data_IF_238038970937
#
_entry.id   IF_238038970937
#
_cell.length_a   1.000
_cell.length_b   1.000
_cell.length_c   1.000
_cell.angle_alpha   90.00
_cell.angle_beta   90.00
_cell.angle_gamma   90.00
#
_symmetry.space_group_name_H-M   'P 1'
#
loop_
_entity.id
_entity.type
_entity.pdbx_description
1 polymer ?
#
# COMPACT_ATOMS: atom_id res chain seq x y z
N UNK A 1 5.26 -33.42 6.48
CA UNK A 1 6.02 -32.01 7.26
C UNK A 1 5.87 -31.53 6.11
N UNK A 2 5.35 -29.56 5.61
CA UNK A 2 5.01 -28.63 4.87
C UNK A 2 4.37 -27.53 5.57
N UNK A 3 4.19 -27.09 6.31
CA UNK A 3 3.76 -25.70 7.00
C UNK A 3 4.13 -24.67 7.77
N UNK A 4 5.41 -24.93 7.73
CA UNK A 4 6.06 -24.12 8.22
C UNK A 4 6.81 -22.65 7.74
N UNK A 5 6.51 -22.74 6.13
CA UNK A 5 6.96 -21.67 5.15
C UNK A 5 5.78 -20.55 5.15
N UNK A 6 4.62 -20.53 5.12
CA UNK A 6 3.47 -19.48 5.38
C UNK A 6 3.28 -18.31 6.47
N UNK A 7 3.95 -19.01 7.71
CA UNK A 7 3.60 -17.96 9.05
C UNK A 7 4.79 -17.06 8.55
N UNK A 8 6.49 -17.49 8.13
CA UNK A 8 7.26 -16.75 8.38
C UNK A 8 7.07 -15.62 7.47
N UNK A 9 6.80 -15.24 6.21
CA UNK A 9 6.56 -14.56 5.25
C UNK A 9 5.26 -13.78 5.70
N UNK A 10 4.34 -13.79 6.13
CA UNK A 10 3.67 -13.10 7.05
C UNK A 10 3.80 -12.02 7.83
N UNK A 11 4.77 -12.49 8.96
CA UNK A 11 5.11 -11.59 10.08
C UNK A 11 6.65 -10.51 9.47
N UNK A 12 7.19 -11.09 8.19
CA UNK A 12 7.97 -10.57 7.99
C UNK A 12 7.38 -9.03 6.96
N UNK A 13 6.44 -9.42 6.33
CA UNK A 13 5.69 -8.87 5.25
C UNK A 13 5.01 -7.44 6.47
N UNK A 14 4.19 -7.75 7.43
CA UNK A 14 3.93 -6.68 8.52
C UNK A 14 4.81 -5.71 9.30
N UNK A 15 5.55 -6.28 9.65
CA UNK A 15 7.05 -5.58 10.13
C UNK A 15 7.60 -4.38 8.68
N UNK A 16 7.53 -5.30 7.51
CA UNK A 16 8.60 -4.27 6.86
C UNK A 16 7.11 -3.09 6.41
N UNK A 17 6.19 -3.12 6.09
CA UNK A 17 5.10 -2.27 5.88
C UNK A 17 4.79 -0.95 7.05
N UNK A 18 5.32 -1.97 8.32
CA UNK A 18 5.42 -0.68 9.41
C UNK A 18 6.36 0.30 9.39
N UNK A 19 7.50 -0.47 9.14
CA UNK A 19 9.06 0.54 8.83
C UNK A 19 8.82 1.42 7.93
N UNK A 20 8.32 0.89 6.59
CA UNK A 20 7.81 1.94 6.01
C UNK A 20 7.22 2.60 5.86
N UNK A 21 5.74 2.65 6.66
CA UNK A 21 5.08 3.70 7.56
C UNK A 21 5.80 4.97 8.19
N UNK A 22 6.29 4.08 9.18
CA UNK A 22 7.28 4.94 10.03
C UNK A 22 8.46 5.77 9.75
N UNK A 23 8.59 4.94 8.23
CA UNK A 23 10.12 6.02 7.19
C UNK A 23 9.20 6.59 6.75
N UNK A 24 8.26 6.43 6.46
CA UNK A 24 7.64 7.42 5.42
C UNK A 24 6.97 8.67 5.80
N UNK A 25 6.47 8.32 7.36
CA UNK A 25 5.78 9.53 7.64
C UNK A 25 6.62 10.55 8.57
N UNK A 26 8.31 10.06 8.74
CA UNK A 26 9.49 10.83 9.39
C UNK A 26 9.73 11.33 8.27
N UNK A 27 9.56 11.31 6.82
CA UNK A 27 10.06 11.73 5.81
C UNK A 27 8.67 12.86 5.42
N UNK A 28 7.52 12.75 5.74
CA UNK A 28 6.59 13.73 5.94
C UNK A 28 6.99 14.68 6.83
N UNK A 29 7.48 14.44 7.77
CA UNK A 29 8.13 15.18 8.79
C UNK A 29 8.98 16.49 8.02
N UNK A 30 10.01 15.95 7.62
CA UNK A 30 11.46 16.48 7.06
C UNK A 30 10.50 17.14 5.60
N UNK A 31 10.07 16.72 4.80
CA UNK A 31 9.47 17.45 3.46
C UNK A 31 8.58 18.51 3.51
N UNK A 32 7.51 18.55 4.82
CA UNK A 32 6.65 19.56 5.16
C UNK A 32 7.23 20.47 6.41
N UNK A 33 8.14 20.35 6.59
CA UNK A 33 8.90 21.09 7.68
C UNK A 33 7.69 21.25 9.89
N UNK A 34 6.82 19.77 9.42
CA UNK A 34 5.62 20.18 10.40
C UNK A 34 5.19 19.06 10.99
N UNK A 35 4.94 18.75 11.77
CA UNK A 35 3.79 17.87 12.65
C UNK A 35 2.59 17.19 11.51
N UNK A 36 2.24 18.38 10.93
CA UNK A 36 0.88 18.34 10.43
C UNK A 36 1.52 17.50 9.07
N UNK A 37 2.51 17.74 8.31
CA UNK A 37 2.64 16.64 7.05
C UNK A 37 3.50 15.73 7.72
N UNK A 38 3.82 15.33 8.93
CA UNK A 38 4.11 13.91 9.18
C UNK A 38 2.92 13.31 9.64
N UNK A 39 2.08 13.75 10.07
CA UNK A 39 0.55 13.17 10.36
C UNK A 39 -0.19 12.76 9.04
N UNK A 40 -0.24 13.68 8.10
CA UNK A 40 -1.22 13.29 6.69
C UNK A 40 -0.22 12.40 6.20
N UNK A 41 0.88 12.28 6.26
CA UNK A 41 2.09 11.03 6.04
C UNK A 41 1.30 9.61 5.94
N UNK A 42 1.36 9.83 7.58
CA UNK A 42 1.01 8.63 8.40
C UNK A 42 -1.13 8.06 7.90
N UNK A 43 -1.81 9.40 7.98
CA UNK A 43 -2.95 9.00 7.25
C UNK A 43 -2.67 8.25 6.06
N UNK A 44 -2.38 8.52 5.00
CA UNK A 44 -1.87 8.37 3.72
C UNK A 44 -1.14 7.57 3.90
N UNK A 45 -0.77 6.01 4.53
CA UNK A 45 -0.04 5.37 4.95
C UNK A 45 -1.29 4.59 4.87
N UNK A 46 -1.75 4.89 6.00
CA UNK A 46 -3.24 4.07 6.70
C UNK A 46 -3.97 3.81 5.46
N UNK A 47 -4.15 4.61 4.90
CA UNK A 47 -5.29 4.15 3.96
C UNK A 47 -4.93 3.51 2.90
N UNK A 48 -3.84 3.51 2.51
CA UNK A 48 -2.68 2.93 1.25
C UNK A 48 -2.91 1.41 1.66
N UNK A 49 -2.51 1.27 3.16
CA UNK A 49 -2.74 -0.14 3.85
C UNK A 49 -4.27 -1.01 3.56
N UNK A 50 -5.15 0.36 3.63
CA UNK A 50 -5.88 -0.23 3.50
C UNK A 50 -7.06 -0.78 1.66
N UNK A 51 -6.07 0.23 1.20
CA UNK A 51 -6.30 -0.22 -0.44
C UNK A 51 -5.83 -1.42 -0.56
N UNK A 52 -4.62 -1.93 0.18
CA UNK A 52 -4.01 -2.88 -0.27
C UNK A 52 -4.61 -4.31 -0.27
N UNK A 53 -6.13 -4.16 0.58
CA UNK A 53 -6.82 -5.26 0.33
C UNK A 53 -7.73 -5.61 -0.76
N UNK A 54 -7.58 -4.45 -1.38
CA UNK A 54 -8.49 -4.53 -2.51
C UNK A 54 -8.30 -5.04 -3.58
N UNK A 55 -6.41 -5.12 -3.55
CA UNK A 55 -5.49 -5.73 -4.48
C UNK A 55 -5.61 -7.29 -3.87
N UNK A 56 -6.19 -8.21 -3.37
CA UNK A 56 -6.61 -9.05 -3.39
C UNK A 56 -7.62 -9.55 -4.57
N UNK A 57 -8.28 -8.87 -4.97
CA UNK A 57 -9.04 -8.93 -6.34
C UNK A 57 -7.77 -9.74 -7.35
N UNK A 58 -8.09 -10.72 -7.42
CA UNK A 58 -6.88 -11.51 -8.94
C UNK A 58 -7.11 -11.15 -9.84
N UNK A 59 -6.01 -10.66 -10.46
CA UNK A 59 -5.87 -10.33 -12.30
C UNK A 59 -6.13 -8.96 -12.02
N UNK A 60 -7.38 -8.28 -11.57
CA UNK A 60 -8.14 -6.57 -12.06
C UNK A 60 -7.79 -5.87 -10.50
N UNK A 61 -7.04 -6.80 -9.45
CA UNK A 61 -6.80 -5.69 -8.34
C UNK A 61 -6.05 -4.49 -8.15
N UNK A 62 -4.75 -4.99 -8.55
CA UNK A 62 -3.71 -4.02 -9.00
C UNK A 62 -4.40 -2.15 -10.07
N UNK A 63 -4.99 -2.57 -10.80
CA UNK A 63 -5.59 -1.66 -11.58
C UNK A 63 -7.09 -0.62 -10.79
N UNK A 64 -7.79 -1.47 -10.12
CA UNK A 64 -8.86 -0.92 -8.85
C UNK A 64 -7.97 -0.22 -8.43
N UNK A 65 -7.21 -0.59 -7.16
CA UNK A 65 -5.80 0.36 -6.72
C UNK A 65 -5.41 1.02 -7.13
N UNK A 66 -4.79 0.89 -8.21
CA UNK A 66 -4.33 2.38 -8.82
C UNK A 66 -5.49 3.31 -9.20
N UNK A 67 -6.43 2.79 -9.44
CA UNK A 67 -7.27 4.16 -10.10
C UNK A 67 -7.77 4.56 -8.65
N UNK A 68 -8.16 4.00 -7.39
CA UNK A 68 -8.91 4.74 -6.17
C UNK A 68 -7.51 5.60 -5.69
N UNK A 69 -6.30 4.68 -5.94
CA UNK A 69 -4.91 5.65 -5.47
C UNK A 69 -5.15 7.34 -5.85
N UNK A 70 -5.00 7.07 -7.20
CA UNK A 70 -4.70 8.03 -7.58
C UNK A 70 -6.30 9.27 -7.57
N UNK A 71 -7.25 8.65 -7.20
CA UNK A 71 -8.80 9.69 -7.28
C UNK A 71 -8.58 9.99 -6.15
N UNK A 72 -9.13 9.20 -4.91
CA UNK A 72 -9.31 9.28 -3.92
C UNK A 72 -8.05 9.73 -2.83
N UNK A 73 -6.88 8.72 -3.04
CA UNK A 73 -6.05 9.06 -1.62
C UNK A 73 -5.34 10.75 -2.00
N UNK A 74 -5.01 10.54 -3.67
CA UNK A 74 -4.29 12.07 -4.24
C UNK A 74 -5.41 12.77 -3.60
N UNK A 75 -6.31 13.06 -4.35
CA UNK A 75 -7.73 13.92 -4.28
C UNK A 75 -7.78 14.61 -2.37
N UNK A 76 -8.62 13.15 -1.84
CA UNK A 76 -8.81 13.10 -0.40
C UNK A 76 -8.03 13.93 0.48
N UNK A 77 -7.17 13.07 0.31
CA UNK A 77 -6.05 13.79 1.22
C UNK A 77 -5.71 15.40 1.38
N UNK A 78 -4.87 15.50 -0.32
CA UNK A 78 -4.64 17.19 -0.37
C UNK A 78 -5.89 17.94 -0.03
N UNK A 79 -7.38 17.63 -0.16
CA UNK A 79 -8.32 18.55 0.83
C UNK A 79 -8.59 17.75 2.26
N UNK A 80 -8.99 16.88 2.73
CA UNK A 80 -8.33 16.65 3.93
C UNK A 80 -7.66 17.46 4.63
N UNK A 81 -5.87 17.35 4.12
CA UNK A 81 -4.89 17.80 4.94
C UNK A 81 -4.36 19.08 4.36
N UNK A 82 -4.86 19.76 3.84
CA UNK A 82 -4.23 21.56 2.93
C UNK A 82 -3.47 20.83 2.46
N UNK A 83 -2.42 19.77 2.28
CA UNK A 83 -0.93 19.94 1.36
C UNK A 83 -0.89 19.42 0.69
N UNK A 84 -0.03 20.14 0.12
CA UNK A 84 0.82 20.01 -1.23
C UNK A 84 1.18 18.34 -2.09
N UNK A 85 1.12 18.21 -2.84
CA UNK A 85 1.07 17.13 -3.61
C UNK A 85 3.25 17.25 -3.58
N UNK A 86 3.59 16.94 -3.18
CA UNK A 86 4.96 16.43 -3.27
C UNK A 86 5.30 15.30 -3.90
N UNK A 87 6.38 15.19 -4.19
CA UNK A 87 7.53 14.28 -4.70
C UNK A 87 7.43 12.77 -3.59
N UNK A 88 7.05 12.41 -2.40
CA UNK A 88 6.94 12.25 -1.24
C UNK A 88 5.80 11.27 -1.59
N UNK A 89 4.30 12.06 -2.37
CA UNK A 89 3.64 11.73 -2.24
C UNK A 89 3.42 10.69 -3.56
N UNK A 90 4.08 10.92 -4.45
CA UNK A 90 4.27 10.39 -5.42
C UNK A 90 4.90 9.07 -5.54
N UNK A 91 5.87 8.95 -4.68
CA UNK A 91 6.83 7.87 -4.46
C UNK A 91 6.30 6.75 -3.65
N UNK A 92 5.55 7.62 -2.89
CA UNK A 92 4.55 6.50 -2.01
C UNK A 92 3.36 5.45 -2.84
N UNK A 93 2.58 6.33 -3.69
CA UNK A 93 2.02 5.58 -4.27
C UNK A 93 2.53 4.52 -5.37
N UNK A 94 3.93 4.75 -5.82
CA UNK A 94 4.71 3.93 -6.70
C UNK A 94 4.68 2.78 -5.91
N UNK A 95 5.32 2.42 -4.60
CA UNK A 95 6.03 1.70 -3.41
C UNK A 95 4.57 0.89 -3.60
N UNK A 96 3.21 1.23 -2.70
CA UNK A 96 2.18 0.89 -2.71
C UNK A 96 1.69 0.00 -3.61
N UNK A 97 1.43 0.50 -5.24
CA UNK A 97 1.24 0.03 -6.44
C UNK A 97 2.17 -1.29 -7.06
N UNK A 98 3.42 -1.18 -6.47
CA UNK A 98 4.22 -2.37 -6.80
C UNK A 98 3.97 -3.42 -5.60
N UNK A 99 3.71 -3.07 -4.45
CA UNK A 99 2.87 -3.99 -3.75
C UNK A 99 1.60 -4.63 -4.07
N UNK A 100 0.50 -3.79 -4.65
CA UNK A 100 -0.65 -4.07 -4.97
C UNK A 100 -0.53 -5.09 -6.12
N UNK A 101 0.29 -4.99 -7.12
CA UNK A 101 0.69 -5.85 -8.52
C UNK A 101 0.65 -6.91 -8.20
N UNK A 102 2.40 -7.44 -6.95
CA UNK A 102 2.87 -8.38 -6.22
C UNK A 102 1.85 -9.01 -5.64
N UNK A 103 1.01 -8.95 -4.77
CA UNK A 103 -0.38 -8.65 -4.29
C UNK A 103 -1.42 -9.82 -5.22
N UNK A 104 -1.68 -9.19 -5.89
CA UNK A 104 -2.07 -9.21 -7.40
C UNK A 104 -1.94 -10.74 -8.07
N UNK A 105 -0.48 -10.62 -8.05
CA UNK A 105 0.05 -11.57 -8.96
C UNK A 105 0.07 -13.15 -7.73
N UNK A 106 0.03 -12.91 -6.86
CA UNK A 106 0.05 -13.88 -5.91
C UNK A 106 -1.25 -14.52 -5.80
N UNK A 107 -2.12 -13.79 -6.17
CA UNK A 107 -3.38 -14.18 -5.60
C UNK A 107 -4.01 -14.89 -6.52
N UNK A 108 -3.29 -14.40 -8.35
CA UNK A 108 -3.76 -14.89 -8.84
C UNK A 108 -3.01 -16.37 -9.60
N UNK A 109 -2.14 -16.56 -8.95
CA UNK A 109 -1.47 -17.94 -9.09
C UNK A 109 -2.22 -18.77 -8.03
N UNK A 110 -2.43 -18.40 -7.01
CA UNK A 110 -3.35 -19.64 -5.90
C UNK A 110 -4.65 -20.02 -6.63
N UNK A 111 -5.36 -18.70 -7.19
CA UNK A 111 -6.76 -19.37 -8.00
C UNK A 111 -6.47 -20.14 -9.04
N UNK A 112 -5.50 -19.72 -10.02
CA UNK A 112 -5.06 -20.68 -11.28
C UNK A 112 -4.99 -22.08 -10.45
N UNK A 113 -4.06 -21.85 -9.69
CA UNK A 113 -3.80 -23.25 -9.04
C UNK A 113 -5.19 -24.15 -8.11
N UNK A 114 -5.55 -23.26 -7.55
CA UNK A 114 -7.30 -23.66 -6.98
C UNK A 114 -8.30 -24.51 -8.00
N UNK A 115 -8.06 -23.86 -9.14
CA UNK A 115 -8.96 -24.03 -10.36
C UNK A 115 -8.27 -24.79 -11.32
N UNK A 116 -7.19 -25.66 -10.99
CA UNK A 116 -6.58 -26.48 -11.86
C UNK A 116 -6.48 -27.79 -11.07
N UNK A 117 -6.57 -27.71 -10.08
CA UNK A 117 -6.94 -28.82 -8.89
C UNK A 117 -8.08 -29.35 -9.04
N UNK A 118 -9.03 -28.08 -9.67
CA UNK A 118 -10.80 -29.17 -9.76
C UNK A 118 -11.05 -29.99 -10.90
#
# INVERSE_FOLDING_TARGET
>A
MEQEGSVKVSFNSVRFSILLTMLFSLLGYFVYGSINGALAILLLCIVCNFMLLISVIPFVGWLIQAFLMKKLVITGIAAITGISLTWLTSAIFWVYLVFGIIISTVTSIVVLTALRDS
#
